data_IF_894752515129
#
_entry.id   IF_894752515129
#
_cell.length_a   1.000
_cell.length_b   1.000
_cell.length_c   1.000
_cell.angle_alpha   90.00
_cell.angle_beta   90.00
_cell.angle_gamma   90.00
#
_symmetry.space_group_name_H-M   'P 1'
#
loop_
_entity.id
_entity.type
_entity.pdbx_description
1 polymer ?
#
# COMPACT_ATOMS: atom_id res chain seq x y z
N UNK A 1 4.20 12.02 15.11
CA UNK A 1 3.40 13.22 14.45
C UNK A 1 3.60 13.56 13.27
N UNK A 2 3.11 13.08 12.42
CA UNK A 2 2.62 13.18 10.45
C UNK A 2 2.40 14.45 10.04
N UNK A 3 3.19 15.30 9.58
CA UNK A 3 2.90 16.71 9.41
C UNK A 3 2.23 17.10 8.15
N UNK A 4 0.72 16.90 8.32
CA UNK A 4 -0.02 17.21 6.87
C UNK A 4 0.71 18.74 6.65
N UNK A 5 1.44 18.84 5.45
CA UNK A 5 1.69 19.78 4.81
C UNK A 5 1.10 21.23 4.95
N UNK A 6 -0.03 21.64 6.04
CA UNK A 6 -0.44 22.76 6.31
C UNK A 6 0.36 24.33 5.98
N UNK A 7 1.46 23.90 6.42
CA UNK A 7 2.48 25.20 6.75
C UNK A 7 2.99 25.80 5.11
N UNK A 8 2.36 25.32 3.62
CA UNK A 8 2.97 25.30 2.98
C UNK A 8 1.79 25.87 2.20
N UNK A 9 0.96 25.79 2.16
CA UNK A 9 -0.41 26.60 1.54
C UNK A 9 -0.36 28.38 1.83
N UNK A 10 0.16 29.06 0.92
CA UNK A 10 0.09 30.37 1.21
C UNK A 10 -0.52 31.40 -0.28
N UNK A 11 -0.50 30.58 -0.89
CA UNK A 11 -1.54 31.39 -2.13
C UNK A 11 -2.62 30.66 -2.55
N UNK A 12 -3.51 31.08 -3.64
CA UNK A 12 -4.69 30.42 -4.51
C UNK A 12 -4.01 29.40 -5.62
N UNK A 13 -2.37 29.61 -5.99
CA UNK A 13 -1.98 28.75 -6.61
C UNK A 13 -1.84 27.24 -6.00
N UNK A 14 -0.72 27.91 -4.64
CA UNK A 14 -0.81 26.63 -3.78
C UNK A 14 -1.90 25.96 -3.66
N UNK A 15 -3.06 26.42 -3.26
CA UNK A 15 -4.12 25.67 -3.15
C UNK A 15 -4.47 25.13 -4.57
N UNK A 16 -4.65 25.27 -5.77
CA UNK A 16 -4.82 24.87 -7.38
C UNK A 16 -3.88 23.83 -7.39
N UNK A 17 -2.21 23.99 -6.69
CA UNK A 17 -1.40 22.80 -7.42
C UNK A 17 -1.46 21.77 -6.19
N UNK A 18 -2.26 21.88 -5.21
CA UNK A 18 -2.42 20.96 -4.30
C UNK A 18 -3.65 20.33 -4.21
N UNK A 19 -4.96 20.87 -4.77
CA UNK A 19 -6.37 20.54 -5.48
C UNK A 19 -6.05 19.16 -6.69
N UNK A 20 -5.07 19.83 -7.34
CA UNK A 20 -4.77 18.97 -8.33
C UNK A 20 -4.00 17.78 -8.36
N UNK A 21 -3.31 17.91 -7.40
CA UNK A 21 -2.49 16.57 -6.90
C UNK A 21 -3.56 16.13 -5.68
N UNK A 22 -4.59 16.00 -5.71
CA UNK A 22 -5.52 15.33 -5.07
C UNK A 22 -6.46 14.47 -5.89
N UNK A 23 -6.98 15.25 -6.93
CA UNK A 23 -7.83 14.86 -7.66
C UNK A 23 -7.40 13.98 -8.34
N UNK A 24 -5.83 13.77 -8.64
CA UNK A 24 -4.96 12.67 -9.28
C UNK A 24 -4.97 12.04 -9.24
N UNK A 25 -4.81 11.90 -7.48
CA UNK A 25 -4.70 10.55 -6.75
C UNK A 25 -5.61 10.07 -6.42
N UNK A 26 -6.64 10.56 -5.99
CA UNK A 26 -8.04 10.12 -5.66
C UNK A 26 -9.37 10.76 -6.13
N UNK A 27 -9.21 11.30 -7.24
CA UNK A 27 -10.23 11.60 -8.01
C UNK A 27 -10.65 10.62 -9.35
N UNK A 28 -10.08 9.61 -9.51
CA UNK A 28 -10.00 8.58 -10.58
C UNK A 28 -10.76 7.58 -10.29
N UNK A 29 -11.51 6.62 -11.47
CA UNK A 29 -12.71 5.54 -11.36
C UNK A 29 -11.72 4.43 -10.69
N UNK A 30 -10.08 4.55 -10.92
CA UNK A 30 -9.45 3.51 -10.37
C UNK A 30 -8.26 3.69 -9.55
N UNK A 31 -8.02 3.35 -8.66
CA UNK A 31 -7.36 3.75 -7.17
C UNK A 31 -6.46 2.79 -7.24
N UNK A 32 -5.19 2.43 -7.05
CA UNK A 32 -4.46 1.14 -6.93
C UNK A 32 -4.17 1.29 -5.80
N UNK A 33 -4.59 0.62 -4.85
CA UNK A 33 -4.91 0.66 -3.34
C UNK A 33 -3.32 -0.13 -2.48
N UNK A 34 -2.89 -0.78 -3.55
CA UNK A 34 -1.12 -1.04 -3.38
C UNK A 34 -0.47 0.00 -3.11
N UNK A 35 -0.56 0.88 -4.25
CA UNK A 35 0.45 2.24 -3.76
C UNK A 35 -0.54 2.83 -2.98
N UNK A 36 -1.21 3.44 -2.52
CA UNK A 36 -2.00 3.90 -1.44
C UNK A 36 -1.29 3.44 -0.19
N UNK A 37 -1.46 1.61 0.35
CA UNK A 37 -1.72 1.62 1.48
C UNK A 37 0.05 1.43 1.17
N UNK A 38 0.99 0.88 0.60
CA UNK A 38 2.21 0.32 0.78
C UNK A 38 3.60 0.84 -0.54
N UNK A 39 3.21 1.61 -1.25
CA UNK A 39 4.60 1.38 -2.26
C UNK A 39 4.76 2.77 -2.51
N UNK A 40 3.73 3.51 -1.89
CA UNK A 40 4.35 4.81 -1.89
C UNK A 40 4.90 5.22 -0.70
N UNK A 41 4.85 4.83 0.40
CA UNK A 41 5.47 4.60 1.54
C UNK A 41 7.07 3.97 1.81
N UNK A 42 7.40 3.15 1.02
CA UNK A 42 8.50 3.04 0.49
C UNK A 42 9.62 3.97 -0.07
N UNK A 43 8.92 5.01 -1.27
CA UNK A 43 9.41 6.04 -1.84
C UNK A 43 9.48 7.30 -0.83
N UNK A 44 8.53 7.56 0.49
CA UNK A 44 8.52 8.31 1.25
C UNK A 44 9.17 8.41 2.06
N UNK A 45 9.50 6.90 2.53
CA UNK A 45 10.05 6.73 3.94
C UNK A 45 11.21 6.00 3.71
N UNK A 46 12.19 6.95 3.26
CA UNK A 46 13.67 6.29 3.74
C UNK A 46 14.18 4.95 3.10
N UNK A 47 13.30 4.73 1.62
CA UNK A 47 13.32 3.53 1.28
C UNK A 47 12.49 2.11 1.52
N UNK A 48 11.79 2.84 2.63
CA UNK A 48 10.47 2.02 3.05
C UNK A 48 11.12 0.78 4.19
N UNK A 49 12.31 0.96 5.25
CA UNK A 49 12.61 0.35 6.25
C UNK A 49 11.90 0.40 7.75
N UNK A 50 10.73 1.23 7.29
CA UNK A 50 9.87 1.12 7.99
C UNK A 50 8.60 0.41 8.36
N UNK A 51 8.68 -0.10 9.53
CA UNK A 51 7.58 -1.13 10.15
C UNK A 51 6.75 -0.78 9.65
N UNK A 52 5.57 -1.12 9.20
CA UNK A 52 4.42 -1.26 8.82
C UNK A 52 3.43 -2.03 8.93
N UNK A 53 3.74 -3.41 9.12
CA UNK A 53 3.30 -4.70 9.89
C UNK A 53 3.67 -5.06 11.26
N UNK A 54 3.05 -5.03 12.40
CA UNK A 54 3.71 -6.03 13.76
C UNK A 54 2.40 -7.03 13.78
N UNK A 55 3.12 -7.91 13.82
CA UNK A 55 2.48 -9.36 14.01
C UNK A 55 2.57 -10.22 15.49
N UNK A 56 1.44 -10.68 15.90
CA UNK A 56 1.20 -12.13 16.58
C UNK A 56 0.60 -12.57 16.44
N UNK A 57 0.91 -13.91 16.62
CA UNK A 57 0.18 -15.01 16.59
C UNK A 57 -0.48 -15.74 17.94
N UNK A 58 -1.11 -16.53 17.61
CA UNK A 58 -2.35 -17.25 19.06
C UNK A 58 -0.78 -17.91 20.17
N UNK A 59 0.31 -18.14 19.50
CA UNK A 59 1.00 -18.84 20.65
C UNK A 59 1.97 -17.55 20.78
N UNK A 60 1.69 -16.58 20.28
CA UNK A 60 2.79 -15.61 20.90
C UNK A 60 3.99 -14.89 20.34
N UNK A 61 4.26 -15.93 19.21
CA UNK A 61 5.22 -15.51 18.16
C UNK A 61 5.09 -14.22 17.45
N UNK A 62 5.95 -13.53 17.50
CA UNK A 62 5.59 -12.25 17.06
C UNK A 62 6.07 -12.44 15.54
N UNK A 63 6.25 -11.33 14.70
CA UNK A 63 7.12 -10.95 13.23
C UNK A 63 6.70 -9.48 13.27
N UNK A 64 7.64 -8.91 12.15
CA UNK A 64 7.50 -7.80 11.97
C UNK A 64 8.23 -7.58 10.34
N UNK A 65 7.38 -6.65 9.49
CA UNK A 65 6.95 -6.41 8.34
C UNK A 65 7.51 -5.27 7.90
N UNK A 66 8.95 -4.53 7.11
CA UNK A 66 8.52 -3.44 6.65
C UNK A 66 7.94 -3.11 5.40
N UNK A 67 7.65 -1.61 5.10
CA UNK A 67 7.25 -1.15 3.80
C UNK A 67 7.66 -1.74 2.90
N UNK A 68 9.06 -1.98 2.57
CA UNK A 68 10.38 -2.09 1.57
C UNK A 68 9.56 -4.21 1.59
N UNK A 69 9.25 -4.96 2.76
CA UNK A 69 9.17 -6.44 2.14
C UNK A 69 7.74 -6.58 2.11
N UNK A 70 6.99 -5.97 2.59
CA UNK A 70 5.69 -6.33 2.49
C UNK A 70 4.77 -5.96 1.01
N UNK A 71 5.51 -4.55 -0.07
CA UNK A 71 5.91 -4.17 -1.49
C UNK A 71 6.49 -5.62 -2.05
N UNK A 72 7.58 -5.99 -1.94
CA UNK A 72 8.25 -7.25 -2.48
C UNK A 72 7.22 -8.27 -2.54
N UNK A 73 6.67 -8.83 -0.88
CA UNK A 73 6.08 -10.06 -1.41
C UNK A 73 5.40 -10.07 -1.94
N UNK A 74 3.95 -8.86 -1.85
CA UNK A 74 2.78 -8.28 -2.39
C UNK A 74 3.17 -8.63 -4.03
N UNK A 75 4.16 -7.78 -4.43
CA UNK A 75 4.18 -8.10 -5.76
C UNK A 75 4.63 -9.54 -5.98
N UNK A 76 5.58 -10.30 -5.83
CA UNK A 76 5.71 -11.71 -6.19
C UNK A 76 4.34 -12.36 -6.19
N UNK A 77 3.82 -12.45 -5.22
CA UNK A 77 2.40 -12.96 -5.04
C UNK A 77 1.28 -12.53 -6.49
N UNK A 78 1.15 -11.34 -6.88
CA UNK A 78 0.53 -10.87 -7.86
C UNK A 78 1.39 -10.79 -9.51
N UNK A 79 2.45 -11.09 -9.18
CA UNK A 79 3.51 -12.10 -10.20
C UNK A 79 3.16 -13.49 -10.52
N UNK A 80 2.69 -14.11 -9.24
CA UNK A 80 2.26 -15.89 -9.39
C UNK A 80 0.98 -15.86 -10.57
N UNK A 81 -0.19 -14.65 -9.42
CA UNK A 81 -1.36 -14.43 -9.92
C UNK A 81 -1.42 -14.53 -11.38
N UNK A 82 -0.34 -13.23 -11.90
CA UNK A 82 -0.31 -13.51 -13.68
C UNK A 82 0.06 -14.28 -14.28
N UNK A 83 1.14 -15.45 -13.50
CA UNK A 83 1.49 -16.44 -14.18
C UNK A 83 0.56 -17.46 -14.40
N UNK A 84 -0.23 -17.64 -13.43
CA UNK A 84 -1.61 -18.59 -14.01
C UNK A 84 -2.82 -17.43 -14.65
N UNK A 85 -2.35 -16.66 -14.95
CA UNK A 85 -3.41 -16.14 -16.36
C UNK A 85 -4.89 -15.25 -15.73
N UNK A 86 -4.62 -14.55 -14.31
CA UNK A 86 -5.25 -13.90 -13.65
C UNK A 86 -5.32 -12.65 -13.94
N UNK A 87 -5.82 -11.54 -14.78
CA UNK A 87 -6.26 -10.12 -15.22
C UNK A 87 -7.22 -9.50 -14.58
N UNK A 88 -6.74 -7.94 -14.54
CA UNK A 88 -7.79 -7.06 -14.13
C UNK A 88 -9.46 -7.02 -14.26
N UNK A 89 -9.92 -7.31 -13.36
CA UNK A 89 -11.33 -7.38 -13.04
C UNK A 89 -11.80 -9.17 -13.34
N UNK A 90 -10.68 -9.80 -12.87
CA UNK A 90 -10.78 -11.48 -12.41
C UNK A 90 -11.33 -10.85 -10.86
N UNK A 91 -12.01 -12.44 -10.18
CA UNK A 91 -12.35 -12.47 -9.33
C UNK A 91 -11.58 -13.47 -8.20
N UNK A 92 -10.28 -12.87 -7.26
CA UNK A 92 -9.68 -14.20 -6.69
C UNK A 92 -10.33 -14.28 -5.36
N UNK A 93 -11.09 -15.47 -4.97
CA UNK A 93 -11.25 -15.42 -3.64
C UNK A 93 -10.13 -15.81 -2.40
N UNK A 94 -10.27 -15.11 -1.47
CA UNK A 94 -9.05 -15.56 -0.50
C UNK A 94 -9.38 -15.82 0.74
N UNK A 95 -9.31 -17.13 1.30
CA UNK A 95 -9.66 -17.71 2.70
C UNK A 95 -8.16 -17.64 3.46
N UNK A 96 -7.63 -16.72 4.29
CA UNK A 96 -6.69 -16.32 5.19
C UNK A 96 -7.31 -16.44 6.46
N UNK A 97 -6.38 -16.76 7.80
CA UNK A 97 -6.97 -16.39 8.74
C UNK A 97 -6.30 -14.62 8.68
N UNK A 98 -6.65 -14.43 10.37
CA UNK A 98 -5.38 -13.01 10.53
C UNK A 98 -4.10 -13.22 10.61
N UNK A 99 -3.44 -12.89 9.48
CA UNK A 99 -2.15 -13.41 9.33
C UNK A 99 -1.48 -12.22 8.30
N UNK A 100 0.20 -12.42 8.55
CA UNK A 100 0.35 -11.58 7.46
C UNK A 100 0.47 -11.74 5.91
N UNK A 101 0.40 -13.02 5.50
CA UNK A 101 -0.40 -13.35 4.56
C UNK A 101 -1.67 -12.55 3.73
N UNK A 102 -2.51 -12.66 4.61
CA UNK A 102 -3.29 -11.94 4.16
C UNK A 102 -3.13 -10.67 3.76
N UNK A 103 -2.81 -9.58 4.32
CA UNK A 103 -2.25 -8.24 3.91
C UNK A 103 -1.41 -8.78 2.44
N UNK A 104 -0.84 -9.37 2.98
CA UNK A 104 0.44 -9.84 0.92
C UNK A 104 -0.70 -10.19 0.32
N UNK A 105 -1.68 -11.11 0.37
CA UNK A 105 -3.26 -10.77 -0.22
C UNK A 105 -3.74 -10.21 -0.90
N UNK A 106 -3.61 -9.00 -0.19
CA UNK A 106 -4.84 -7.67 0.03
C UNK A 106 -3.94 -7.17 -0.90
N UNK A 107 -2.70 -6.88 -0.71
CA UNK A 107 -1.61 -5.93 -1.70
C UNK A 107 -1.38 -6.20 -2.81
N UNK A 108 -1.79 -7.92 -3.35
CA UNK A 108 -1.19 -8.27 -4.31
C UNK A 108 -2.19 -8.41 -5.47
N UNK A 109 -3.58 -8.05 -4.83
CA UNK A 109 -4.91 -8.17 -5.80
C UNK A 109 -5.12 -6.99 -6.88
#
# INVERSE_FOLDING_TARGET
MMNLATDQISSREDVQAQLQKWLQAYGNEQVAVADLLCDRHVEQLSGGDNVALLYEDGAGNEAQFTFAELRDLSTKFAGVLADLGVVKGDRVATLLPRSPELVIATLGL
#
